data_IF_004864466337
#
_entry.id   IF_004864466337
#
_cell.length_a   1.000
_cell.length_b   1.000
_cell.length_c   1.000
_cell.angle_alpha   90.00
_cell.angle_beta   90.00
_cell.angle_gamma   90.00
#
_symmetry.space_group_name_H-M   'P 1'
#
loop_
_entity.id
_entity.type
_entity.pdbx_description
1 polymer ?
#
# COMPACT_ATOMS: atom_id res chain seq x y z
N UNK A 1 6.06 1.16 2.83
CA UNK A 1 5.40 0.73 2.05
C UNK A 1 5.72 -0.12 1.22
N UNK A 2 6.59 0.02 0.21
CA UNK A 2 7.64 -0.97 -0.82
C UNK A 2 8.11 -2.38 0.60
N UNK A 3 9.08 -2.14 1.34
CA UNK A 3 9.17 -2.97 2.41
C UNK A 3 7.71 -4.00 2.89
N UNK A 4 6.88 -3.52 2.91
CA UNK A 4 5.91 -4.83 3.25
C UNK A 4 5.06 -5.28 1.88
N UNK A 5 5.41 -5.09 1.08
CA UNK A 5 4.79 -5.82 -0.66
C UNK A 5 6.10 -6.72 -1.06
N UNK A 6 7.32 -6.63 0.00
CA UNK A 6 8.03 -7.60 -0.05
C UNK A 6 8.11 -8.44 0.56
N UNK A 7 7.57 -8.29 2.13
CA UNK A 7 7.24 -9.12 3.10
C UNK A 7 5.85 -10.54 3.08
N UNK A 8 4.78 -9.49 2.01
CA UNK A 8 3.24 -10.01 1.54
C UNK A 8 3.66 -10.94 0.27
N UNK A 9 4.48 -10.11 -1.05
CA UNK A 9 4.91 -10.52 -2.01
C UNK A 9 6.82 -10.61 -2.14
N UNK A 10 6.99 -12.39 -1.37
CA UNK A 10 7.93 -12.45 -1.79
C UNK A 10 8.66 -12.37 -3.37
N UNK A 11 8.25 -12.70 -4.17
CA UNK A 11 8.53 -12.62 -5.59
C UNK A 11 8.54 -11.77 -6.20
N UNK A 12 8.46 -10.46 -5.33
CA UNK A 12 8.45 -9.03 -6.14
C UNK A 12 9.95 -8.50 -5.30
N UNK A 13 10.72 -9.15 -4.59
CA UNK A 13 11.84 -8.57 -4.30
C UNK A 13 12.89 -8.37 -5.30
N UNK A 14 13.58 -7.08 -5.28
CA UNK A 14 14.29 -6.49 -6.36
C UNK A 14 13.30 -6.12 -7.42
N UNK A 15 12.30 -6.21 -7.10
CA UNK A 15 11.34 -5.07 -8.25
C UNK A 15 10.84 -4.00 -8.02
N UNK A 16 11.48 -3.09 -9.25
CA UNK A 16 11.78 -1.79 -9.46
C UNK A 16 10.05 -1.12 -9.87
N UNK A 17 9.47 -0.52 -8.23
CA UNK A 17 8.18 0.18 -8.54
C UNK A 17 8.25 1.10 -9.43
N UNK A 18 7.04 1.25 -10.13
CA UNK A 18 6.86 2.48 -11.13
C UNK A 18 5.54 3.07 -10.69
N UNK A 19 5.34 4.37 -10.78
CA UNK A 19 3.84 4.80 -10.82
C UNK A 19 3.07 4.90 -11.52
N UNK A 20 1.41 4.70 -11.31
CA UNK A 20 0.74 3.92 -11.95
C UNK A 20 1.07 2.81 -12.12
N UNK A 21 1.45 2.16 -11.13
CA UNK A 21 1.65 0.39 -10.56
C UNK A 21 0.35 0.22 -9.73
N UNK A 22 -0.69 -0.76 -9.92
CA UNK A 22 -1.30 -1.01 -9.12
C UNK A 22 -0.61 -2.84 -8.59
N UNK A 23 -1.04 -2.77 -7.05
CA UNK A 23 -0.69 -3.82 -6.63
C UNK A 23 -1.51 -5.26 -7.15
N UNK A 24 -2.60 -5.11 -7.61
CA UNK A 24 -3.26 -6.13 -8.50
C UNK A 24 -2.46 -6.26 -9.29
N UNK A 25 -1.55 -5.11 -10.01
CA UNK A 25 -0.95 -5.64 -11.52
C UNK A 25 0.48 -6.46 -11.29
N UNK A 26 0.75 -6.02 -9.70
CA UNK A 26 1.74 -6.85 -9.42
C UNK A 26 1.90 -8.47 -8.77
N UNK A 27 0.30 -8.67 -8.73
CA UNK A 27 -0.05 -10.41 -8.23
C UNK A 27 -1.05 -10.25 -7.18
N UNK A 28 -0.96 -9.41 -6.40
CA UNK A 28 -1.60 -8.54 -5.18
C UNK A 28 -3.18 -9.06 -5.21
N UNK A 29 -3.58 -10.40 -4.09
CA UNK A 29 -5.06 -10.60 -4.71
C UNK A 29 -5.76 -9.80 -3.67
N UNK A 30 -6.80 -9.93 -2.88
CA UNK A 30 -7.50 -9.03 -1.95
C UNK A 30 -7.17 -8.94 -0.82
N UNK A 31 -6.37 -10.48 -0.43
CA UNK A 31 -6.07 -10.76 0.98
C UNK A 31 -4.58 -9.53 1.34
N UNK A 32 -3.73 -10.17 -0.08
CA UNK A 32 -2.53 -9.26 0.17
C UNK A 32 -2.79 -7.77 0.18
N UNK A 33 -3.53 -7.30 -0.84
CA UNK A 33 -3.76 -6.10 -0.41
C UNK A 33 -4.22 -5.29 1.00
N UNK A 34 -4.64 -6.15 1.45
CA UNK A 34 -5.25 -6.08 3.24
C UNK A 34 -4.56 -5.97 3.98
N UNK A 35 -3.09 -6.82 3.88
CA UNK A 35 -2.66 -7.04 4.71
C UNK A 35 -1.47 -5.64 4.45
N UNK A 36 -0.87 -5.58 3.42
CA UNK A 36 0.08 -4.51 2.83
C UNK A 36 -0.12 -3.08 3.12
N UNK A 37 -1.97 -3.14 3.05
CA UNK A 37 -2.29 -1.55 3.63
C UNK A 37 -2.17 -1.78 5.38
N UNK A 38 -2.85 -2.83 5.78
CA UNK A 38 -2.85 -2.69 7.41
C UNK A 38 -1.30 -2.55 8.04
N UNK A 39 -0.19 -3.39 7.28
CA UNK A 39 1.44 -3.09 7.83
C UNK A 39 1.84 -1.55 7.32
N UNK A 40 0.94 -1.18 6.55
CA UNK A 40 1.56 0.37 6.18
C UNK A 40 1.09 0.96 7.24
N UNK A 41 -0.43 1.11 7.67
CA UNK A 41 -0.97 1.69 8.69
C UNK A 41 -0.45 1.78 9.66
N UNK A 42 -0.21 0.24 10.33
CA UNK A 42 0.78 0.34 11.45
C UNK A 42 2.45 0.32 11.86
N UNK A 43 3.03 0.71 10.55
CA UNK A 43 4.24 0.83 10.45
C UNK A 43 4.21 2.85 10.62
N UNK A 44 3.12 3.46 9.92
CA UNK A 44 3.02 4.95 10.05
C UNK A 44 1.90 5.27 11.56
N UNK A 45 1.88 4.58 12.25
CA UNK A 45 0.79 4.93 13.43
C UNK A 45 -0.44 5.58 13.18
N UNK A 46 -0.71 5.23 11.78
CA UNK A 46 -1.95 6.29 11.32
C UNK A 46 -3.23 5.07 11.84
N UNK A 47 -4.18 6.22 12.24
CA UNK A 47 -5.22 5.18 12.21
C UNK A 47 -6.20 6.15 11.79
N UNK A 48 -6.51 4.90 10.32
CA UNK A 48 -7.88 5.71 9.60
C UNK A 48 -8.75 4.07 9.14
N UNK A 49 -10.12 4.14 8.43
CA UNK A 49 -10.90 3.06 8.28
C UNK A 49 -10.06 2.75 6.83
N UNK A 50 -9.69 1.44 6.36
CA UNK A 50 -9.29 1.30 5.46
C UNK A 50 -10.55 1.10 3.85
N UNK A 51 -11.63 1.67 4.17
CA UNK A 51 -12.72 2.07 3.22
C UNK A 51 -12.15 3.74 3.12
N UNK A 52 -11.24 4.62 3.51
CA UNK A 52 -11.27 5.95 2.90
C UNK A 52 -10.19 5.52 1.68
N UNK A 53 -9.24 4.51 1.89
CA UNK A 53 -8.66 3.39 0.46
C UNK A 53 -9.16 2.71 -0.27
N UNK A 54 -10.56 2.60 -0.14
CA UNK A 54 -11.13 2.12 -0.86
C UNK A 54 -11.03 2.67 -2.74
N UNK A 55 -11.12 2.11 -3.72
CA UNK A 55 -11.08 2.95 -5.19
C UNK A 55 -9.89 3.43 -5.45
N UNK A 56 -8.82 3.30 -4.67
CA UNK A 56 -7.43 3.50 -4.72
C UNK A 56 -6.69 2.58 -5.65
N UNK A 57 -6.39 2.44 -7.08
CA UNK A 57 -6.06 1.47 -7.37
C UNK A 57 -4.33 1.35 -8.00
N UNK A 58 -3.30 2.49 -7.82
CA UNK A 58 -2.71 2.87 -8.03
C UNK A 58 -1.39 2.69 -6.63
N UNK A 59 -0.20 2.47 -6.77
CA UNK A 59 0.50 2.18 -5.51
C UNK A 59 1.13 3.91 -5.03
N UNK A 60 1.10 5.07 -6.31
CA UNK A 60 1.37 6.37 -5.74
C UNK A 60 -0.32 7.04 -5.11
N UNK A 61 -1.28 6.70 -5.48
CA UNK A 61 -2.81 7.13 -4.84
C UNK A 61 -2.47 6.58 -3.72
N UNK A 62 -2.17 5.12 -3.13
CA UNK A 62 -1.73 5.00 -1.35
C UNK A 62 -0.97 5.46 -1.51
N UNK A 63 0.00 6.29 -1.49
CA UNK A 63 1.17 6.79 -1.00
C UNK A 63 1.10 8.19 -0.87
N UNK A 64 0.06 8.87 -1.87
CA UNK A 64 -0.25 10.08 -1.89
C UNK A 64 -0.87 10.38 -0.71
N UNK A 65 -1.86 9.14 -0.70
CA UNK A 65 -3.37 9.48 0.40
C UNK A 65 -2.70 8.96 1.86
N UNK A 66 -2.12 8.26 2.29
CA UNK A 66 -1.42 7.86 3.21
C UNK A 66 -0.64 9.61 3.81
N UNK A 67 0.17 9.84 3.00
CA UNK A 67 0.95 11.02 3.23
C UNK A 67 0.38 12.28 3.52
N UNK A 68 -0.75 12.37 2.83
CA UNK A 68 -1.35 13.84 2.99
C UNK A 68 -2.44 13.20 4.51
N UNK A 69 -2.20 12.06 4.91
CA UNK A 69 -3.09 11.91 6.09
C UNK A 69 -2.50 11.80 7.35
N UNK A 70 -1.07 11.91 6.92
CA UNK A 70 0.25 11.47 8.36
C UNK A 70 0.53 13.38 8.30
N UNK A 71 0.29 14.12 7.05
CA UNK A 71 0.22 15.77 7.54
C UNK A 71 -0.41 16.47 7.90
N UNK A 72 -1.61 15.96 8.58
CA UNK A 72 -3.11 15.95 9.15
C UNK A 72 -3.51 15.12 10.45
N UNK A 73 -2.78 14.53 11.02
CA UNK A 73 -2.30 13.84 11.98
C UNK A 73 -1.54 14.76 13.05
#
# INVERSE_FOLDING_TARGET
MIRHCYEVLPELEGHEFKPGESLTDLGANSIDRAEIVTLTLESLSLHMPRVALAGINTIDGLVDTLYRKLQSA
#
